data_IF_457789857177
#
_entry.id   IF_457789857177
#
_cell.length_a   1.000
_cell.length_b   1.000
_cell.length_c   1.000
_cell.angle_alpha   90.00
_cell.angle_beta   90.00
_cell.angle_gamma   90.00
#
_symmetry.space_group_name_H-M   'P 1'
#
loop_
_entity.id
_entity.type
_entity.pdbx_description
1 polymer ?
#
# COMPACT_ATOMS: atom_id res chain seq x y z
N UNK A 1 61.35 -3.99 18.96
CA UNK A 1 62.05 -2.98 19.56
C UNK A 1 61.11 -3.66 20.86
N UNK A 2 61.75 -3.71 22.55
CA UNK A 2 61.19 -3.77 23.41
C UNK A 2 59.70 -4.21 23.59
N UNK A 3 59.51 -5.45 24.14
CA UNK A 3 58.50 -5.71 25.19
C UNK A 3 59.34 -6.65 26.03
N UNK A 4 59.13 -6.70 27.16
CA UNK A 4 59.86 -7.27 28.70
C UNK A 4 59.35 -7.74 29.61
N UNK A 5 59.71 -8.12 30.72
CA UNK A 5 59.44 -8.89 31.93
C UNK A 5 59.01 -10.34 32.44
N UNK A 6 59.23 -11.32 32.52
CA UNK A 6 59.55 -11.92 34.26
C UNK A 6 58.48 -11.55 35.05
N UNK A 7 58.52 -13.37 36.13
CA UNK A 7 59.52 -14.39 36.47
C UNK A 7 59.09 -15.27 37.16
N UNK A 8 59.30 -16.34 37.02
CA UNK A 8 59.34 -17.39 38.45
C UNK A 8 60.37 -18.29 37.96
N UNK A 9 61.47 -18.52 39.13
CA UNK A 9 62.58 -19.28 39.48
C UNK A 9 62.64 -20.39 40.28
N UNK A 10 63.32 -21.14 40.53
CA UNK A 10 63.89 -21.87 41.45
C UNK A 10 63.61 -23.48 41.32
N UNK A 11 64.21 -24.52 41.42
CA UNK A 11 65.91 -24.55 42.17
C UNK A 11 66.56 -26.08 42.10
N UNK A 12 67.58 -25.75 42.06
CA UNK A 12 68.58 -27.15 42.23
C UNK A 12 68.18 -28.64 42.35
N UNK A 13 69.60 -29.89 42.75
CA UNK A 13 70.77 -29.74 42.45
C UNK A 13 70.77 -31.44 41.52
N UNK A 14 71.98 -31.82 41.49
CA UNK A 14 73.37 -32.15 41.97
C UNK A 14 74.46 -32.83 41.07
N UNK A 15 75.76 -32.43 40.81
CA UNK A 15 76.92 -33.16 40.71
C UNK A 15 77.61 -34.41 40.71
N UNK A 16 78.33 -34.48 39.47
CA UNK A 16 79.42 -35.02 39.27
C UNK A 16 79.82 -36.50 40.30
N UNK A 17 81.47 -37.08 40.13
CA UNK A 17 82.33 -37.26 39.05
C UNK A 17 82.91 -38.34 38.70
N UNK A 18 84.70 -37.97 38.45
CA UNK A 18 85.77 -38.88 37.86
C UNK A 18 86.00 -40.43 37.24
N UNK A 19 87.03 -39.81 36.16
CA UNK A 19 88.33 -39.92 35.66
C UNK A 19 88.28 -41.90 35.10
N UNK A 20 89.42 -42.31 34.63
CA UNK A 20 90.34 -41.64 33.93
C UNK A 20 91.13 -42.26 32.65
N UNK A 21 91.69 -42.30 31.45
CA UNK A 21 93.21 -42.46 30.76
C UNK A 21 92.84 -43.62 30.30
N UNK A 22 94.03 -43.85 29.09
CA UNK A 22 95.27 -43.34 28.76
C UNK A 22 96.16 -43.40 27.34
N UNK A 23 96.71 -42.66 26.92
CA UNK A 23 97.52 -42.94 26.11
C UNK A 23 98.70 -43.49 25.63
N UNK A 24 99.02 -44.26 24.63
CA UNK A 24 99.84 -44.41 24.35
C UNK A 24 100.45 -43.77 22.52
N UNK A 25 101.90 -44.16 21.93
CA UNK A 25 101.99 -44.00 20.54
C UNK A 25 103.52 -44.64 20.34
N UNK A 26 103.70 -45.95 19.48
CA UNK A 26 105.01 -45.51 18.74
C UNK A 26 104.79 -46.59 17.42
N UNK A 27 105.47 -46.14 16.88
CA UNK A 27 106.27 -46.76 15.66
C UNK A 27 105.76 -48.09 14.51
N UNK A 28 106.36 -47.84 12.57
CA UNK A 28 105.94 -49.21 12.04
C UNK A 28 106.81 -50.21 12.54
N UNK A 29 106.37 -51.18 11.53
CA UNK A 29 107.46 -52.29 11.45
C UNK A 29 106.81 -52.69 9.62
N UNK A 30 107.97 -52.77 8.85
CA UNK A 30 107.80 -53.81 7.55
C UNK A 30 108.11 -55.17 7.92
N UNK A 31 106.99 -55.83 7.47
CA UNK A 31 107.16 -57.46 7.31
C UNK A 31 106.44 -58.10 6.12
N UNK A 32 107.49 -57.96 5.26
CA UNK A 32 106.98 -58.77 3.72
C UNK A 32 107.26 -60.30 3.86
N UNK A 33 106.87 -61.21 2.68
CA UNK A 33 106.92 -62.40 2.33
C UNK A 33 106.00 -63.57 3.25
N UNK A 34 105.23 -63.55 2.30
CA UNK A 34 104.34 -65.15 1.85
C UNK A 34 104.35 -65.97 3.25
N UNK A 35 102.56 -65.93 2.76
CA UNK A 35 102.38 -67.31 2.85
C UNK A 35 101.18 -67.87 1.45
N UNK A 36 101.03 -68.58 0.71
CA UNK A 36 100.43 -68.72 0.14
C UNK A 36 99.14 -69.52 0.46
N UNK A 37 97.90 -68.61 1.09
CA UNK A 37 96.73 -68.95 0.54
C UNK A 37 95.71 -68.79 -0.47
N UNK A 38 94.96 -69.05 -0.99
CA UNK A 38 93.86 -68.71 -1.53
C UNK A 38 93.39 -67.42 -1.18
N UNK A 39 93.53 -65.87 -1.69
CA UNK A 39 93.01 -65.19 -0.28
C UNK A 39 91.76 -64.52 -1.14
N UNK A 40 91.13 -65.88 -1.45
CA UNK A 40 88.85 -65.41 -1.70
C UNK A 40 88.95 -64.62 -1.14
N UNK A 41 88.18 -63.68 -2.05
CA UNK A 41 88.09 -61.97 -1.04
C UNK A 41 86.98 -62.34 -0.17
N UNK A 42 86.59 -61.87 1.51
CA UNK A 42 86.17 -61.63 2.17
C UNK A 42 84.89 -61.26 1.24
N UNK A 43 83.94 -61.92 2.00
CA UNK A 43 82.36 -61.84 1.63
C UNK A 43 81.48 -60.13 1.31
N UNK A 44 81.38 -60.06 -0.04
CA UNK A 44 80.81 -58.54 -0.86
C UNK A 44 81.77 -58.33 -1.42
N UNK A 45 83.02 -58.94 -1.90
CA UNK A 45 84.55 -58.67 -2.40
C UNK A 45 84.75 -59.09 -3.48
N UNK A 46 84.77 -58.84 -4.58
CA UNK A 46 85.40 -59.84 -5.97
C UNK A 46 87.03 -59.12 -5.94
N UNK A 47 87.53 -60.32 -6.41
CA UNK A 47 88.92 -60.52 -6.94
C UNK A 47 89.06 -59.53 -8.51
N UNK A 48 90.27 -58.33 -8.50
CA UNK A 48 90.21 -57.83 -9.63
C UNK A 48 91.74 -57.52 -10.48
N UNK A 49 91.36 -58.95 -11.34
CA UNK A 49 92.92 -58.97 -11.71
C UNK A 49 93.16 -58.24 -12.56
N UNK A 50 92.90 -56.45 -12.66
CA UNK A 50 93.64 -55.32 -12.95
C UNK A 50 93.94 -54.74 -12.04
N UNK A 51 93.68 -54.84 -10.94
CA UNK A 51 94.32 -53.74 -9.94
C UNK A 51 94.96 -54.73 -8.90
N UNK A 52 94.81 -56.22 -8.75
CA UNK A 52 95.73 -57.44 -8.08
C UNK A 52 94.74 -56.87 -6.61
N UNK A 53 93.53 -56.54 -6.38
CA UNK A 53 92.68 -56.13 -5.26
C UNK A 53 91.57 -56.67 -5.12
N UNK A 54 90.60 -56.96 -3.99
CA UNK A 54 89.51 -57.47 -3.48
C UNK A 54 88.88 -55.66 -3.58
N UNK A 55 88.12 -55.96 -4.43
CA UNK A 55 87.18 -54.93 -5.00
C UNK A 55 86.01 -55.29 -4.32
N UNK A 56 85.13 -54.01 -3.39
CA UNK A 56 83.61 -54.34 -3.11
C UNK A 56 82.42 -54.37 -3.94
N UNK A 57 81.31 -55.08 -3.99
CA UNK A 57 80.61 -55.08 -4.69
C UNK A 57 79.72 -53.46 -5.06
N UNK A 58 79.83 -53.17 -6.04
CA UNK A 58 79.32 -51.48 -5.99
C UNK A 58 77.67 -51.10 -6.26
N UNK A 59 77.66 -50.15 -5.37
CA UNK A 59 76.49 -49.68 -5.64
C UNK A 59 75.69 -49.94 -6.66
N UNK A 60 74.42 -50.25 -6.30
CA UNK A 60 73.01 -51.01 -6.54
C UNK A 60 73.75 -52.25 -7.19
N UNK A 61 74.43 -53.57 -6.51
CA UNK A 61 74.81 -54.67 -6.68
C UNK A 61 74.71 -55.27 -5.60
N UNK A 62 74.86 -56.47 -5.53
CA UNK A 62 74.85 -57.60 -4.19
C UNK A 62 76.03 -58.97 -4.30
N UNK A 63 76.62 -58.85 -3.60
CA UNK A 63 77.39 -60.64 -3.63
C UNK A 63 76.86 -61.88 -3.30
N UNK A 64 76.84 -62.39 -4.24
CA UNK A 64 76.08 -63.78 -4.10
C UNK A 64 77.34 -64.81 -5.39
N UNK A 65 77.25 -65.71 -4.90
CA UNK A 65 77.67 -66.86 -5.40
C UNK A 65 79.33 -66.65 -5.97
N UNK A 66 80.26 -65.91 -5.47
CA UNK A 66 81.68 -65.27 -5.76
C UNK A 66 81.30 -64.56 -7.07
N UNK A 67 79.89 -63.62 -7.09
CA UNK A 67 79.46 -62.71 -8.19
C UNK A 67 79.01 -61.87 -7.67
N UNK A 68 79.04 -60.24 -8.22
CA UNK A 68 77.78 -59.14 -8.03
C UNK A 68 77.03 -59.28 -9.22
N UNK A 69 75.90 -59.66 -8.57
CA UNK A 69 74.69 -59.41 -8.87
C UNK A 69 73.81 -57.99 -9.11
N UNK A 70 73.68 -57.64 -10.15
CA UNK A 70 72.65 -56.20 -10.42
C UNK A 70 71.20 -56.90 -9.17
N UNK A 71 70.94 -55.42 -8.63
CA UNK A 71 69.92 -55.18 -7.94
C UNK A 71 68.67 -55.52 -9.03
N UNK A 72 67.73 -56.06 -8.71
CA UNK A 72 66.31 -56.34 -9.53
C UNK A 72 65.53 -55.19 -9.66
N UNK A 73 64.73 -54.98 -10.83
CA UNK A 73 63.60 -53.80 -10.64
C UNK A 73 62.68 -54.12 -9.25
N UNK A 74 62.48 -52.78 -8.41
CA UNK A 74 61.83 -52.68 -7.46
C UNK A 74 62.76 -52.65 -6.51
N UNK A 75 63.84 -53.08 -6.03
CA UNK A 75 65.19 -53.61 -5.18
C UNK A 75 65.81 -52.12 -5.37
N UNK A 76 67.08 -52.34 -4.69
CA UNK A 76 68.30 -50.97 -4.40
C UNK A 76 69.56 -51.59 -3.93
N UNK A 77 70.55 -50.82 -3.92
CA UNK A 77 71.71 -50.89 -2.61
C UNK A 77 72.18 -49.72 -3.18
N UNK A 78 72.42 -48.99 -1.73
CA UNK A 78 73.29 -47.31 -1.80
C UNK A 78 74.58 -47.88 -1.26
N UNK A 79 74.59 -48.94 -0.62
CA UNK A 79 76.44 -49.27 -0.10
C UNK A 79 77.22 -50.33 -0.72
N UNK A 80 77.98 -50.56 -0.54
CA UNK A 80 79.12 -51.23 -0.99
C UNK A 80 79.03 -52.23 -0.42
N UNK A 81 79.28 -53.45 -1.00
CA UNK A 81 79.99 -54.95 -0.68
C UNK A 81 78.91 -55.58 0.24
N UNK A 82 77.08 -55.63 -0.17
CA UNK A 82 76.58 -55.63 0.29
C UNK A 82 75.92 -57.26 -0.21
N UNK A 83 75.41 -58.02 0.85
CA UNK A 83 74.75 -59.75 0.39
C UNK A 83 73.91 -60.00 -0.10
N UNK A 84 72.92 -58.33 -0.08
CA UNK A 84 71.55 -58.60 -0.55
C UNK A 84 71.27 -57.24 -1.14
N UNK A 85 69.87 -57.19 -1.73
CA UNK A 85 69.45 -55.49 -2.11
C UNK A 85 68.00 -55.31 -1.14
N UNK A 86 67.76 -54.13 -0.99
CA UNK A 86 66.77 -53.69 -0.40
C UNK A 86 65.74 -53.36 -0.76
N UNK A 87 64.62 -53.90 -0.90
CA UNK A 87 63.21 -53.08 -1.25
C UNK A 87 63.17 -51.81 -1.40
N UNK A 88 62.71 -51.25 -2.43
CA UNK A 88 61.93 -49.91 -2.02
C UNK A 88 61.14 -49.72 -1.32
N UNK A 89 60.99 -48.83 -0.35
CA UNK A 89 60.20 -48.55 0.67
C UNK A 89 58.68 -47.96 -0.08
N UNK A 90 57.44 -48.00 0.33
CA UNK A 90 56.34 -47.52 0.01
C UNK A 90 56.54 -46.21 -0.04
N UNK A 91 56.09 -45.51 -1.46
CA UNK A 91 55.77 -44.23 -1.82
C UNK A 91 57.42 -43.91 -2.76
N UNK A 92 57.83 -44.95 -3.13
CA UNK A 92 59.17 -44.78 -3.79
C UNK A 92 59.15 -46.42 -5.16
N UNK A 93 59.65 -46.63 -6.12
CA UNK A 93 59.88 -46.94 -6.74
C UNK A 93 61.77 -47.06 -7.32
N UNK A 94 61.45 -48.45 -8.21
CA UNK A 94 63.14 -48.37 -8.75
C UNK A 94 62.88 -49.08 -10.09
N UNK A 95 63.13 -48.32 -11.49
CA UNK A 95 62.50 -49.07 -12.15
C UNK A 95 63.63 -49.36 -13.48
N UNK A 96 64.72 -49.30 -12.81
CA UNK A 96 65.84 -49.86 -13.44
C UNK A 96 67.02 -51.10 -12.88
N UNK A 97 67.52 -51.87 -13.52
CA UNK A 97 68.31 -53.07 -12.75
C UNK A 97 69.55 -51.99 -12.09
N UNK A 98 70.15 -52.15 -11.33
CA UNK A 98 71.74 -51.77 -10.48
C UNK A 98 71.41 -50.70 -10.07
N UNK A 99 70.26 -50.36 -9.66
CA UNK A 99 70.00 -49.03 -9.00
C UNK A 99 70.41 -48.90 -7.50
N UNK A 100 70.95 -47.65 -7.28
CA UNK A 100 71.65 -47.42 -6.45
C UNK A 100 70.86 -46.77 -5.18
N UNK A 101 69.61 -46.39 -5.52
CA UNK A 101 68.45 -45.34 -4.60
C UNK A 101 67.27 -46.32 -5.05
N UNK A 102 66.08 -45.72 -4.29
CA UNK A 102 64.71 -45.59 -4.86
C UNK A 102 64.79 -44.23 -5.10
N UNK A 103 63.40 -43.92 -5.91
CA UNK A 103 62.38 -42.70 -6.72
C UNK A 103 61.72 -42.19 -5.92
N UNK A 104 61.56 -41.22 -5.38
CA UNK A 104 59.66 -41.04 -4.56
C UNK A 104 58.71 -40.98 -6.07
N UNK A 105 57.79 -41.59 -5.33
CA UNK A 105 56.51 -40.99 -6.77
C UNK A 105 56.39 -39.92 -7.01
N UNK A 106 56.39 -39.41 -7.92
CA UNK A 106 55.91 -38.08 -8.70
C UNK A 106 54.29 -37.34 -8.20
N UNK A 107 54.25 -35.96 -7.99
CA UNK A 107 52.71 -36.20 -8.20
C UNK A 107 51.63 -36.22 -8.92
N UNK A 108 51.05 -36.70 -8.72
CA UNK A 108 49.49 -37.44 -9.24
C UNK A 108 49.91 -39.31 -9.29
N UNK A 109 50.98 -39.68 -8.76
CA UNK A 109 51.03 -40.63 -7.91
C UNK A 109 51.73 -41.25 -6.87
N UNK A 110 51.19 -42.36 -6.35
CA UNK A 110 51.40 -43.30 -5.64
C UNK A 110 52.22 -44.52 -5.14
N UNK A 111 52.62 -44.98 -3.97
CA UNK A 111 52.92 -46.17 -3.94
C UNK A 111 52.68 -46.90 -2.87
N UNK A 112 51.81 -47.95 -2.71
CA UNK A 112 51.24 -48.51 -1.35
C UNK A 112 51.87 -49.94 -0.83
N UNK A 113 52.70 -50.51 -1.56
CA UNK A 113 53.81 -51.53 -1.90
C UNK A 113 55.09 -51.58 -1.61
N UNK A 114 55.48 -51.95 -0.82
CA UNK A 114 57.03 -52.33 -1.03
C UNK A 114 57.91 -53.10 -2.27
N UNK A 115 58.99 -52.83 -2.65
CA UNK A 115 59.76 -53.70 -3.88
C UNK A 115 59.18 -53.07 -5.25
N UNK A 116 58.80 -51.97 -5.41
CA UNK A 116 57.84 -51.96 -6.23
C UNK A 116 58.73 -51.23 -7.35
N UNK A 117 58.55 -51.79 -8.90
CA UNK A 117 59.17 -51.16 -10.44
C UNK A 117 59.00 -49.86 -10.98
N UNK A 118 57.62 -49.32 -10.50
CA UNK A 118 56.76 -48.46 -11.06
C UNK A 118 55.59 -47.69 -9.44
N UNK A 119 55.10 -46.45 -9.71
CA UNK A 119 54.36 -46.05 -8.91
C UNK A 119 52.87 -46.08 -9.76
N UNK A 120 51.62 -46.34 -8.57
CA UNK A 120 50.55 -46.55 -9.15
C UNK A 120 50.38 -44.93 -9.81
N UNK A 121 49.42 -44.96 -10.58
CA UNK A 121 48.22 -43.03 -10.69
C UNK A 121 47.41 -42.87 -9.93
N UNK A 122 46.91 -41.94 -9.99
CA UNK A 122 45.74 -41.39 -9.07
C UNK A 122 44.71 -41.59 -10.25
N UNK A 123 43.54 -42.07 -10.41
CA UNK A 123 42.57 -42.39 -10.67
C UNK A 123 41.62 -40.88 -10.91
N UNK A 124 40.51 -40.97 -11.73
CA UNK A 124 39.47 -40.04 -12.18
C UNK A 124 38.83 -40.09 -10.33
N UNK A 125 38.84 -38.92 -10.41
CA UNK A 125 37.97 -38.46 -8.89
C UNK A 125 39.05 -38.17 -7.61
N UNK A 126 39.99 -38.65 -7.97
CA UNK A 126 41.56 -38.29 -6.99
C UNK A 126 42.27 -37.28 -7.39
N UNK A 127 43.29 -37.08 -6.81
CA UNK A 127 44.43 -35.70 -6.78
C UNK A 127 45.53 -36.51 -5.66
N UNK A 128 46.62 -35.91 -6.24
CA UNK A 128 48.29 -36.09 -5.10
C UNK A 128 49.08 -34.66 -5.67
N UNK A 129 48.84 -33.90 -4.54
CA UNK A 129 49.80 -32.67 -4.62
C UNK A 129 51.40 -32.45 -3.46
N UNK A 130 51.57 -33.82 -3.01
CA UNK A 130 52.88 -34.42 -2.52
C UNK A 130 53.24 -35.34 -3.43
N UNK A 131 55.17 -35.31 -3.15
CA UNK A 131 55.71 -36.32 -3.59
C UNK A 131 55.95 -37.43 -2.65
N UNK A 132 56.34 -38.66 -3.41
CA UNK A 132 56.76 -39.61 -2.30
C UNK A 132 55.25 -40.75 -1.29
N UNK A 133 54.61 -40.35 -1.92
CA UNK A 133 53.22 -40.74 -0.98
C UNK A 133 51.88 -42.18 -1.11
N UNK A 134 51.53 -42.60 -0.63
CA UNK A 134 51.36 -44.08 -0.09
C UNK A 134 49.90 -44.37 -0.71
N UNK A 135 49.30 -43.00 -1.00
CA UNK A 135 48.00 -43.29 -1.63
C UNK A 135 47.36 -42.15 -2.39
N UNK A 136 46.52 -41.63 -2.96
CA UNK A 136 45.94 -40.58 -3.95
C UNK A 136 44.73 -40.07 -2.53
N UNK A 137 44.47 -38.44 -2.50
CA UNK A 137 43.45 -37.72 -1.82
C UNK A 137 42.68 -37.81 -2.64
N UNK A 138 41.25 -38.26 -2.40
CA UNK A 138 40.07 -38.10 -3.49
C UNK A 138 39.39 -36.30 -3.46
N UNK A 139 39.38 -36.02 -4.12
CA UNK A 139 38.33 -34.37 -4.25
C UNK A 139 36.98 -34.40 -3.04
N UNK A 140 37.26 -33.43 -2.34
CA UNK A 140 36.67 -32.81 -1.85
C UNK A 140 35.53 -32.32 -2.16
N UNK A 141 34.07 -32.72 -1.59
CA UNK A 141 32.76 -31.81 -2.22
C UNK A 141 33.09 -30.47 -2.76
N UNK A 142 32.39 -29.84 -3.80
CA UNK A 142 32.66 -28.75 -4.35
C UNK A 142 33.53 -28.68 -5.64
N UNK A 143 34.35 -30.19 -5.68
CA UNK A 143 35.72 -29.99 -6.50
C UNK A 143 35.39 -31.65 -7.39
N UNK A 144 36.27 -31.39 -8.45
CA UNK A 144 36.48 -32.49 -9.26
C UNK A 144 37.57 -32.98 -9.82
N UNK A 145 37.80 -34.07 -10.31
CA UNK A 145 39.04 -34.26 -11.46
C UNK A 145 38.57 -35.42 -12.56
N UNK A 146 38.84 -34.74 -13.41
CA UNK A 146 38.48 -35.94 -15.00
C UNK A 146 39.86 -36.70 -15.54
N UNK A 147 41.10 -35.94 -14.80
CA UNK A 147 42.20 -36.46 -15.46
C UNK A 147 43.09 -37.42 -14.44
N UNK A 148 43.69 -38.85 -15.00
CA UNK A 148 44.55 -39.89 -14.27
C UNK A 148 45.59 -38.68 -14.14
N UNK A 149 46.51 -39.11 -13.18
CA UNK A 149 47.52 -38.04 -12.39
C UNK A 149 47.64 -36.77 -11.83
N UNK A 150 46.27 -36.46 -11.90
CA UNK A 150 45.96 -35.30 -11.39
C UNK A 150 46.79 -34.52 -9.77
N UNK A 151 46.87 -33.28 -10.29
CA UNK A 151 48.01 -33.22 -9.30
C UNK A 151 46.89 -31.79 -8.06
N UNK A 152 45.96 -31.61 -8.35
CA UNK A 152 45.18 -30.61 -7.76
C UNK A 152 42.93 -31.37 -7.88
N UNK A 153 42.26 -31.41 -7.40
CA UNK A 153 40.87 -30.70 -7.53
C UNK A 153 40.51 -29.23 -8.02
N UNK A 154 39.35 -29.54 -9.40
CA UNK A 154 39.04 -28.42 -10.12
C UNK A 154 37.94 -28.06 -9.10
N UNK A 155 37.57 -26.58 -9.02
CA UNK A 155 36.08 -26.42 -8.60
C UNK A 155 35.49 -26.36 -9.49
N UNK A 156 33.76 -26.79 -8.89
CA UNK A 156 32.68 -26.85 -9.61
C UNK A 156 32.63 -25.48 -9.81
N UNK A 157 32.38 -24.57 -11.29
CA UNK A 157 31.83 -23.37 -11.74
C UNK A 157 30.47 -22.51 -11.48
N UNK A 158 30.60 -21.88 -11.36
CA UNK A 158 29.20 -21.05 -10.97
C UNK A 158 27.90 -21.75 -12.11
N UNK A 159 26.82 -21.99 -11.56
CA UNK A 159 25.60 -22.81 -12.03
C UNK A 159 26.10 -24.38 -11.69
N UNK A 160 27.16 -25.10 -11.47
CA UNK A 160 27.38 -26.50 -11.06
C UNK A 160 27.15 -26.17 -9.59
N UNK A 161 27.53 -27.88 -8.78
CA UNK A 161 27.67 -27.95 -7.58
C UNK A 161 28.26 -29.62 -7.47
N UNK A 162 28.90 -29.72 -6.30
CA UNK A 162 29.20 -31.64 -5.84
C UNK A 162 29.30 -31.38 -4.66
N UNK A 163 28.17 -32.37 -3.85
CA UNK A 163 27.85 -32.62 -2.96
C UNK A 163 28.05 -34.19 -2.01
N UNK A 164 29.13 -34.86 -3.34
CA UNK A 164 30.03 -36.25 -3.12
C UNK A 164 31.54 -35.74 -3.14
N UNK A 165 32.17 -36.50 -2.25
CA UNK A 165 33.75 -36.78 -2.55
C UNK A 165 34.18 -37.84 -3.62
N UNK A 166 35.54 -37.77 -4.16
CA UNK A 166 35.84 -38.34 -5.05
C UNK A 166 35.28 -38.18 -6.50
N UNK A 167 34.55 -37.39 -6.88
CA UNK A 167 33.92 -36.80 -8.16
C UNK A 167 34.72 -36.92 -9.18
N UNK A 168 34.29 -36.98 -10.14
CA UNK A 168 34.84 -36.96 -11.44
C UNK A 168 34.35 -35.54 -12.52
N UNK A 169 33.28 -35.44 -11.94
CA UNK A 169 32.26 -34.06 -12.61
C UNK A 169 31.50 -33.14 -11.69
N UNK A 170 30.79 -32.31 -12.36
CA UNK A 170 30.02 -31.14 -11.29
C UNK A 170 28.64 -31.29 -11.60
N UNK A 171 27.45 -31.70 -10.88
CA UNK A 171 25.88 -31.55 -11.16
C UNK A 171 25.75 -30.47 -11.78
N UNK A 172 24.94 -29.79 -12.56
CA UNK A 172 24.20 -29.14 -13.18
C UNK A 172 23.20 -28.32 -12.49
N UNK A 173 23.08 -27.07 -11.81
CA UNK A 173 22.01 -26.72 -10.50
C UNK A 173 20.50 -26.95 -11.44
N UNK A 174 19.12 -27.90 -10.98
CA UNK A 174 18.30 -27.77 -11.61
C UNK A 174 17.77 -26.57 -11.14
N UNK A 175 16.35 -26.26 -12.69
CA UNK A 175 15.21 -25.40 -12.88
C UNK A 175 14.91 -25.04 -11.66
N UNK A 176 14.84 -23.78 -11.01
CA UNK A 176 14.34 -23.25 -9.76
C UNK A 176 15.52 -23.14 -9.11
N UNK A 177 16.57 -23.59 -9.60
CA UNK A 177 17.87 -23.59 -8.06
C UNK A 177 19.02 -22.50 -8.92
N UNK A 178 19.90 -22.15 -8.58
CA UNK A 178 21.05 -21.66 -8.42
C UNK A 178 22.53 -21.84 -7.64
N UNK A 179 24.14 -21.66 -8.55
CA UNK A 179 24.85 -21.93 -7.50
C UNK A 179 25.92 -20.42 -7.62
N UNK A 180 26.01 -19.52 -7.36
CA UNK A 180 26.37 -18.07 -7.50
C UNK A 180 27.99 -18.21 -7.48
N UNK A 181 28.46 -19.01 -6.99
CA UNK A 181 30.35 -19.04 -6.37
C UNK A 181 30.49 -20.27 -7.34
N UNK A 182 32.10 -20.48 -7.23
CA UNK A 182 32.93 -21.42 -7.04
C UNK A 182 32.81 -22.39 -6.02
N UNK A 183 33.49 -23.65 -6.50
CA UNK A 183 33.03 -24.50 -5.23
C UNK A 183 31.79 -25.05 -4.57
N UNK A 184 30.62 -24.74 -5.07
CA UNK A 184 29.42 -24.92 -4.43
C UNK A 184 29.11 -26.55 -4.01
N UNK A 185 28.74 -26.78 -2.94
CA UNK A 185 27.79 -28.16 -2.81
C UNK A 185 26.97 -28.83 -2.60
N UNK A 186 26.12 -27.74 -3.29
CA UNK A 186 24.44 -27.66 -2.95
C UNK A 186 23.93 -26.37 -4.07
N UNK A 187 22.64 -26.95 -4.25
CA UNK A 187 22.27 -25.33 -4.85
C UNK A 187 21.56 -24.82 -4.41
N UNK A 188 20.97 -23.69 -4.07
CA UNK A 188 20.38 -22.44 -3.82
C UNK A 188 19.17 -22.22 -4.70
N UNK A 189 17.47 -22.27 -3.72
CA UNK A 189 16.11 -22.57 -4.64
C UNK A 189 16.28 -21.07 -4.85
N UNK A 190 15.87 -20.24 -5.70
CA UNK A 190 15.54 -19.32 -6.39
C UNK A 190 14.16 -18.89 -4.58
N UNK A 191 14.56 -17.54 -3.95
CA UNK A 191 13.71 -16.84 -3.20
C UNK A 191 11.90 -16.85 -3.88
N UNK A 192 10.74 -16.73 -2.98
CA UNK A 192 10.07 -16.08 -3.48
C UNK A 192 10.08 -14.54 -4.31
N UNK A 193 9.35 -14.39 -5.52
CA UNK A 193 9.83 -13.30 -6.47
C UNK A 193 10.99 -13.60 -7.38
N UNK A 194 11.51 -14.75 -7.08
CA UNK A 194 12.53 -14.57 -7.99
C UNK A 194 12.42 -15.96 -8.43
N UNK A 195 13.23 -16.68 -10.29
CA UNK A 195 13.03 -17.97 -10.44
C UNK A 195 14.23 -17.86 -10.87
N UNK A 196 14.13 -19.17 -11.50
CA UNK A 196 15.55 -19.83 -12.55
C UNK A 196 14.97 -20.45 -14.00
N UNK A 197 14.79 -20.14 -15.25
CA UNK A 197 14.29 -20.52 -16.12
C UNK A 197 14.67 -21.95 -17.19
N UNK A 198 16.14 -22.16 -16.36
CA UNK A 198 16.72 -23.06 -16.98
C UNK A 198 17.71 -23.34 -15.87
N UNK A 199 18.49 -24.72 -16.29
CA UNK A 199 19.74 -25.59 -15.72
C UNK A 199 21.07 -24.83 -15.69
N UNK A 200 21.65 -24.86 -15.23
CA UNK A 200 22.73 -24.18 -14.67
C UNK A 200 22.98 -22.23 -14.41
N UNK A 201 22.22 -22.03 -14.01
CA UNK A 201 21.81 -20.33 -13.79
C UNK A 201 23.16 -20.21 -12.51
N UNK A 202 23.43 -19.29 -12.53
CA UNK A 202 24.39 -18.34 -11.57
C UNK A 202 23.39 -17.45 -10.35
N UNK A 203 22.28 -16.72 -11.18
CA UNK A 203 21.48 -15.68 -10.50
C UNK A 203 20.28 -15.92 -10.68
N UNK A 204 19.05 -15.37 -9.46
CA UNK A 204 18.20 -15.77 -9.87
C UNK A 204 16.79 -14.37 -10.73
N UNK A 205 16.28 -14.80 -11.58
CA UNK A 205 15.71 -13.40 -12.35
C UNK A 205 14.30 -13.00 -11.25
N UNK A 206 14.05 -11.78 -11.33
CA UNK A 206 12.92 -11.20 -10.69
C UNK A 206 11.84 -11.31 -11.28
N UNK A 207 10.59 -11.30 -10.86
CA UNK A 207 9.63 -11.64 -11.55
C UNK A 207 9.02 -9.75 -11.57
N UNK A 208 8.56 -9.45 -13.07
CA UNK A 208 7.91 -7.96 -13.38
C UNK A 208 6.86 -8.00 -12.51
N UNK A 209 6.17 -6.66 -12.61
CA UNK A 209 4.78 -6.43 -11.79
C UNK A 209 3.84 -6.92 -12.50
N UNK A 210 2.44 -7.19 -11.61
CA UNK A 210 1.42 -7.78 -12.34
C UNK A 210 2.16 -9.73 -11.99
N UNK A 211 3.04 -9.66 -11.72
CA UNK A 211 3.40 -11.35 -11.48
C UNK A 211 4.21 -11.53 -9.99
N UNK A 212 4.16 -12.78 -9.60
CA UNK A 212 4.75 -13.31 -8.34
C UNK A 212 5.60 -14.60 -8.44
N UNK A 213 6.20 -15.43 -7.54
CA UNK A 213 6.78 -16.72 -7.71
C UNK A 213 6.87 -17.20 -6.33
N UNK A 214 6.78 -18.53 -6.22
CA UNK A 214 6.86 -19.02 -4.80
C UNK A 214 8.81 -19.59 -4.66
N UNK A 215 9.05 -20.17 -3.74
CA UNK A 215 10.42 -20.88 -3.56
C UNK A 215 10.81 -21.98 -4.80
N UNK A 216 11.62 -21.71 -5.58
CA UNK A 216 11.86 -22.77 -6.02
C UNK A 216 11.18 -22.94 -7.56
N UNK A 217 10.24 -21.52 -7.77
CA UNK A 217 9.44 -21.76 -9.19
C UNK A 217 10.30 -21.73 -10.42
N UNK A 218 10.33 -22.25 -11.25
CA UNK A 218 10.82 -21.83 -12.87
C UNK A 218 10.35 -21.02 -13.43
N UNK A 219 9.37 -20.45 -13.48
CA UNK A 219 9.19 -18.78 -13.99
C UNK A 219 7.86 -17.97 -12.96
N UNK A 220 7.71 -17.21 -13.36
CA UNK A 220 6.49 -16.28 -12.49
C UNK A 220 5.09 -16.47 -12.97
N UNK A 221 4.36 -16.35 -12.22
CA UNK A 221 2.79 -16.72 -12.51
C UNK A 221 1.90 -15.38 -12.42
N UNK A 222 1.43 -15.03 -13.13
CA UNK A 222 0.45 -14.06 -13.37
C UNK A 222 -0.19 -13.66 -11.75
N UNK A 223 -0.57 -12.45 -11.17
CA UNK A 223 -1.13 -11.86 -10.37
C UNK A 223 -2.67 -12.31 -10.69
N UNK A 224 -3.51 -13.06 -9.91
CA UNK A 224 -4.69 -13.61 -10.12
C UNK A 224 -5.73 -12.57 -9.80
N UNK A 225 -7.18 -12.22 -10.74
CA UNK A 225 -7.83 -11.49 -10.34
C UNK A 225 -8.09 -11.22 -9.21
N UNK A 226 -8.55 -9.70 -8.96
CA UNK A 226 -9.24 -9.56 -7.65
C UNK A 226 -7.47 -8.88 -6.35
N UNK A 227 -6.22 -9.13 -7.23
CA UNK A 227 -5.03 -9.29 -6.73
C UNK A 227 -4.30 -8.13 -7.36
N UNK A 228 -3.17 -7.85 -7.27
CA UNK A 228 -1.78 -6.61 -7.99
C UNK A 228 -0.72 -6.95 -7.37
N UNK A 229 0.38 -6.60 -8.31
CA UNK A 229 1.66 -7.03 -8.00
C UNK A 229 2.65 -5.83 -8.22
N UNK A 230 2.80 -4.70 -7.40
CA UNK A 230 3.25 -3.11 -8.24
C UNK A 230 4.72 -2.93 -8.07
N UNK A 231 5.74 -3.97 -7.32
CA UNK A 231 6.68 -3.79 -7.56
C UNK A 231 7.50 -5.30 -7.79
N UNK A 232 8.72 -5.54 -9.06
CA UNK A 232 8.88 -6.03 -9.26
C UNK A 232 10.29 -7.01 -7.82
N UNK A 233 10.13 -8.37 -8.04
CA UNK A 233 10.33 -9.18 -6.96
C UNK A 233 9.22 -9.49 -5.86
N UNK A 234 8.10 -9.56 -6.42
CA UNK A 234 7.00 -9.76 -5.37
C UNK A 234 6.80 -11.37 -5.37
N UNK A 235 7.13 -12.01 -3.99
CA UNK A 235 6.67 -13.33 -3.41
C UNK A 235 5.21 -13.65 -3.36
N UNK A 236 4.12 -12.46 -3.79
CA UNK A 236 2.78 -12.50 -3.14
C UNK A 236 2.22 -11.51 -3.97
N UNK A 237 0.90 -11.43 -4.48
CA UNK A 237 0.44 -10.68 -4.92
C UNK A 237 -0.61 -9.82 -3.84
N UNK A 238 -0.20 -8.72 -3.57
CA UNK A 238 -1.90 -7.48 -2.74
C UNK A 238 -3.46 -7.78 -2.67
N UNK A 239 -3.89 -8.10 -1.94
CA UNK A 239 -5.36 -8.02 -2.01
C UNK A 239 -5.79 -6.43 -3.06
N UNK A 240 -6.99 -6.23 -3.81
CA UNK A 240 -7.15 -5.21 -3.98
C UNK A 240 -7.67 -4.62 -3.12
N UNK A 241 -7.70 -3.25 -2.40
CA UNK A 241 -8.24 -2.54 -0.76
C UNK A 241 -10.25 -2.39 -1.38
N UNK A 242 -10.42 -2.49 -0.54
CA UNK A 242 -11.79 -1.51 -0.55
C UNK A 242 -12.14 -0.04 -1.34
N UNK A 243 -12.87 -0.02 -2.03
CA UNK A 243 -13.16 0.91 -3.34
C UNK A 243 -12.54 0.53 -4.54
N UNK A 244 -11.37 -0.40 -4.75
CA UNK A 244 -10.65 -0.70 -6.10
C UNK A 244 -10.93 -2.46 -6.21
N UNK A 245 -10.81 -2.81 -7.81
CA UNK A 245 -11.02 -3.79 -7.99
C UNK A 245 -9.91 -4.47 -9.01
N UNK A 246 -9.38 -5.13 -9.59
CA UNK A 246 -8.76 -6.08 -10.72
C UNK A 246 -10.00 -6.58 -11.08
N UNK A 247 -10.33 -6.97 -12.44
CA UNK A 247 -10.69 -7.45 -13.44
C UNK A 247 -10.14 -8.77 -13.85
N UNK A 248 -8.69 -8.50 -14.49
CA UNK A 248 -7.82 -9.19 -14.99
C UNK A 248 -6.65 -9.33 -14.28
N UNK A 249 -5.97 -10.62 -14.94
CA UNK A 249 -5.05 -10.81 -14.35
C UNK A 249 -3.85 -10.64 -14.38
N UNK A 250 -2.97 -10.85 -13.73
CA UNK A 250 -1.38 -9.85 -14.26
C UNK A 250 -1.56 -8.50 -13.96
N UNK A 251 -2.43 -8.07 -12.71
CA UNK A 251 -2.91 -7.00 -12.01
C UNK A 251 -1.37 -5.93 -11.80
N UNK A 252 -1.23 -4.97 -12.20
CA UNK A 252 -0.20 -4.01 -11.63
C UNK A 252 -0.56 -3.01 -10.57
N UNK A 253 -1.29 -2.66 -10.90
CA UNK A 253 -2.55 -1.58 -9.68
C UNK A 253 -4.24 -2.22 -10.17
N UNK A 254 -4.72 -1.58 -8.67
CA UNK A 254 -6.40 -1.93 -8.56
C UNK A 254 -7.19 -0.75 -9.12
N UNK A 255 -7.95 -0.90 -10.20
CA UNK A 255 -8.80 0.08 -11.00
C UNK A 255 -9.81 1.08 -9.49
N UNK A 256 -10.14 2.19 -9.71
CA UNK A 256 -11.25 2.35 -8.45
C UNK A 256 -12.54 2.32 -9.10
N UNK A 257 -13.34 2.07 -8.40
CA UNK A 257 -14.41 2.36 -8.55
C UNK A 257 -15.22 3.27 -9.02
N UNK A 258 -15.56 3.64 -10.03
CA UNK A 258 -15.95 4.76 -10.74
C UNK A 258 -17.05 5.45 -9.94
N UNK A 259 -16.89 6.93 -9.54
CA UNK A 259 -18.25 7.54 -9.61
C UNK A 259 -20.08 6.81 -9.72
N UNK A 260 -20.46 6.75 -8.43
CA UNK A 260 -21.96 6.04 -8.82
C UNK A 260 -21.89 4.29 -8.69
N UNK A 261 -20.52 3.59 -8.24
CA UNK A 261 -20.06 2.94 -8.00
C UNK A 261 -19.32 2.92 -6.93
N UNK A 262 -19.14 1.42 -6.14
CA UNK A 262 -18.30 1.42 -4.87
C UNK A 262 -17.61 -0.41 -4.67
N UNK A 263 -16.85 -0.28 -3.82
CA UNK A 263 -16.73 -1.61 -3.49
C UNK A 263 -16.28 -2.00 -1.59
N UNK A 264 -17.19 -2.79 -0.94
CA UNK A 264 -16.99 -2.90 0.65
C UNK A 264 -15.83 -3.91 1.05
N UNK A 265 -15.69 -4.58 0.14
CA UNK A 265 -14.39 -6.15 -0.05
C UNK A 265 -13.61 -5.60 -0.33
N UNK A 266 -12.15 -6.13 0.38
CA UNK A 266 -10.87 -6.47 -0.46
C UNK A 266 -11.14 -7.71 -1.15
N UNK A 267 -9.95 -7.45 -1.95
CA UNK A 267 -9.64 -8.65 -3.24
C UNK A 267 -10.96 -8.54 -4.54
N UNK A 268 -12.00 -7.98 -4.63
CA UNK A 268 -12.77 -7.89 -5.73
C UNK A 268 -12.33 -7.85 -7.53
N UNK A 269 -12.92 -8.50 -7.76
CA UNK A 269 -13.24 -8.39 -9.18
C UNK A 269 -13.65 -7.44 -10.13
N UNK A 270 -14.41 -6.87 -9.31
CA UNK A 270 -15.70 -5.61 -9.77
C UNK A 270 -16.11 -4.59 -8.53
N UNK A 271 -17.09 -3.76 -9.38
CA UNK A 271 -17.87 -2.58 -8.54
C UNK A 271 -19.03 -2.64 -8.96
N UNK A 272 -19.38 -2.59 -6.70
CA UNK A 272 -21.37 -2.48 -7.04
C UNK A 272 -21.71 -1.35 -7.44
N UNK A 273 -22.77 -0.99 -7.83
CA UNK A 273 -23.82 -0.10 -8.04
C UNK A 273 -24.49 0.51 -6.63
N UNK A 274 -24.66 1.70 -6.73
CA UNK A 274 -25.24 2.53 -5.27
C UNK A 274 -26.52 2.25 -5.76
N UNK A 275 -26.80 1.71 -4.85
CA UNK A 275 -29.03 1.65 -4.85
C UNK A 275 -29.25 2.96 -4.44
N UNK A 276 -30.63 2.62 -4.92
CA UNK A 276 -31.58 3.67 -4.93
C UNK A 276 -31.88 4.47 -3.54
N UNK A 277 -31.73 5.88 -3.71
CA UNK A 277 -31.34 6.97 -2.31
C UNK A 277 -29.91 6.62 -1.90
N UNK A 278 -29.23 6.33 -2.23
CA UNK A 278 -27.74 6.33 -2.25
C UNK A 278 -27.22 6.63 -3.12
N UNK A 279 -25.94 7.65 -3.33
CA UNK A 279 -24.69 8.34 -4.68
C UNK A 279 -23.06 7.86 -3.88
N UNK A 280 -22.81 7.93 -5.34
CA UNK A 280 -21.32 8.15 -5.00
C UNK A 280 -20.60 9.08 -5.69
N UNK A 281 -19.89 10.21 -4.89
CA UNK A 281 -19.46 11.38 -5.96
C UNK A 281 -18.26 11.85 -6.02
N UNK A 282 -17.29 10.65 -5.78
CA UNK A 282 -16.12 10.36 -6.25
C UNK A 282 -15.50 9.23 -6.56
N UNK A 283 -14.83 9.24 -7.11
CA UNK A 283 -13.68 7.46 -7.42
C UNK A 283 -12.91 6.77 -6.26
N UNK A 284 -13.18 5.49 -6.01
CA UNK A 284 -12.60 4.64 -5.06
C UNK A 284 -13.61 4.48 -3.94
N UNK A 285 -14.58 4.77 -3.37
CA UNK A 285 -15.38 4.80 -2.23
C UNK A 285 -15.66 3.31 -2.09
N UNK A 286 -15.61 3.34 -0.65
CA UNK A 286 -16.11 1.42 -0.41
C UNK A 286 -16.89 1.65 0.47
N UNK A 287 -17.96 2.80 0.11
CA UNK A 287 -19.76 2.63 0.46
C UNK A 287 -20.18 3.88 -0.05
N UNK A 288 -21.13 3.55 -0.46
CA UNK A 288 -22.49 4.58 -0.79
C UNK A 288 -22.71 5.86 0.53
N UNK A 289 -23.25 7.26 0.05
CA UNK A 289 -23.70 8.05 0.73
C UNK A 289 -25.08 8.04 0.47
N UNK A 290 -25.42 8.10 1.37
CA UNK A 290 -27.14 7.91 1.87
C UNK A 290 -27.40 9.73 1.04
N UNK A 291 -28.77 9.69 0.57
CA UNK A 291 -28.93 11.14 0.14
C UNK A 291 -30.14 11.79 1.30
N UNK A 292 -29.39 12.82 1.95
CA UNK A 292 -30.06 13.83 3.19
C UNK A 292 -31.15 14.22 2.63
N UNK A 293 -31.67 14.74 3.90
CA UNK A 293 -33.10 15.74 3.96
C UNK A 293 -33.64 16.31 2.84
N UNK A 294 -34.62 16.23 2.39
CA UNK A 294 -34.84 17.24 0.97
C UNK A 294 -34.67 16.52 -0.34
N UNK A 295 -33.53 15.30 -0.16
CA UNK A 295 -32.80 14.96 -1.59
C UNK A 295 -33.25 13.67 -1.74
N UNK A 296 -33.62 13.07 -2.75
CA UNK A 296 -33.82 11.54 -3.17
C UNK A 296 -33.04 10.90 -3.95
N UNK A 297 -32.76 9.82 -4.26
CA UNK A 297 -32.10 8.82 -5.67
C UNK A 297 -32.92 7.94 -5.95
N UNK A 298 -33.90 8.10 -7.30
CA UNK A 298 -34.58 7.07 -7.24
C UNK A 298 -34.01 6.28 -8.51
N UNK A 299 -32.68 6.36 -9.12
CA UNK A 299 -32.37 5.29 -9.89
C UNK A 299 -30.48 4.93 -9.36
N UNK A 300 -30.00 3.76 -10.04
CA UNK A 300 -28.88 2.93 -9.15
C UNK A 300 -27.67 3.93 -10.34
N UNK A 301 -26.70 3.49 -9.57
CA UNK A 301 -25.27 4.01 -10.55
C UNK A 301 -25.07 5.48 -10.09
N UNK A 302 -25.84 6.17 -9.35
CA UNK A 302 -25.99 7.68 -9.44
C UNK A 302 -24.66 8.35 -8.66
N UNK A 303 -24.34 9.46 -9.00
CA UNK A 303 -23.19 10.58 -8.64
C UNK A 303 -24.08 11.25 -7.66
N UNK A 304 -24.82 11.71 -7.21
CA UNK A 304 -25.83 12.58 -6.96
C UNK A 304 -27.08 12.44 -6.12
N UNK A 305 -27.74 13.44 -5.62
CA UNK A 305 -29.07 13.27 -5.17
C UNK A 305 -29.79 14.44 -6.19
N UNK A 306 -30.89 14.11 -6.85
CA UNK A 306 -32.20 15.05 -7.06
C UNK A 306 -32.69 15.58 -5.92
N UNK A 307 -32.92 17.27 -5.97
CA UNK A 307 -33.86 18.15 -4.75
C UNK A 307 -35.08 17.89 -4.99
N UNK A 308 -35.59 17.80 -3.78
CA UNK A 308 -37.07 17.78 -3.31
C UNK A 308 -37.54 19.44 -3.78
N UNK A 309 -38.16 19.84 -4.61
CA UNK A 309 -38.27 21.34 -5.59
C UNK A 309 -39.69 22.07 -4.85
N UNK A 310 -40.60 22.38 -5.75
CA UNK A 310 -41.63 23.61 -5.03
C UNK A 310 -42.79 22.20 -4.89
N UNK A 311 -43.57 22.46 -4.00
CA UNK A 311 -44.52 21.12 -3.64
C UNK A 311 -44.38 20.39 -3.33
N UNK A 312 -43.25 19.55 -3.04
CA UNK A 312 -42.54 18.15 -2.45
C UNK A 312 -41.58 18.74 -1.59
N UNK A 313 -41.80 17.39 -0.67
CA UNK A 313 -40.49 17.74 0.70
C UNK A 313 -39.68 16.29 0.75
N UNK A 314 -39.00 16.39 1.50
CA UNK A 314 -38.29 14.71 2.33
C UNK A 314 -37.96 14.92 3.15
N UNK A 315 -38.41 14.13 4.38
CA UNK A 315 -38.17 13.97 5.91
C UNK A 315 -37.49 12.75 6.14
N UNK A 316 -36.91 11.98 5.54
CA UNK A 316 -35.81 10.86 5.51
C UNK A 316 -34.28 10.87 5.21
N UNK A 317 -33.62 10.34 6.05
CA UNK A 317 -32.03 10.35 4.88
C UNK A 317 -32.02 8.77 4.44
N UNK A 318 -31.65 8.76 2.96
CA UNK A 318 -32.00 7.43 2.25
C UNK A 318 -33.05 6.92 1.36
N UNK A 319 -33.79 8.18 0.78
CA UNK A 319 -35.07 8.18 0.19
C UNK A 319 -34.52 8.02 -1.46
N UNK A 320 -35.75 6.87 -2.11
CA UNK A 320 -35.87 7.36 -3.37
C UNK A 320 -36.69 7.78 -3.78
N UNK A 321 -37.46 8.63 -3.33
CA UNK A 321 -38.84 9.66 -3.63
C UNK A 321 -38.83 11.02 -2.77
N UNK A 322 -39.66 11.92 -2.93
CA UNK A 322 -39.94 13.00 -2.81
C UNK A 322 -41.05 12.79 -2.11
N UNK A 323 -41.66 12.88 -1.33
CA UNK A 323 -43.14 13.10 -0.37
C UNK A 323 -44.47 14.19 -1.04
N UNK A 324 -45.50 14.77 -1.60
CA UNK A 324 -45.76 15.46 -1.69
C UNK A 324 -46.53 15.87 -1.19
N UNK A 325 -46.96 17.86 -0.75
CA UNK A 325 -46.82 18.77 0.10
C UNK A 325 -48.75 18.21 0.73
N UNK A 326 -49.01 17.87 1.71
CA UNK A 326 -50.75 17.37 1.31
C UNK A 326 -51.71 19.07 1.84
N UNK A 327 -52.23 18.76 1.39
CA UNK A 327 -53.72 20.08 1.44
C UNK A 327 -53.57 20.80 2.83
N UNK A 328 -53.69 22.16 2.63
CA UNK A 328 -53.23 23.03 3.69
C UNK A 328 -51.78 23.29 4.49
N UNK A 329 -51.23 22.61 3.15
CA UNK A 329 -49.70 23.05 3.39
C UNK A 329 -48.96 23.30 1.68
N UNK A 330 -47.46 23.94 1.71
CA UNK A 330 -46.78 24.27 1.03
C UNK A 330 -45.65 24.58 1.17
N UNK A 331 -44.48 23.83 -0.12
CA UNK A 331 -42.89 23.61 0.22
C UNK A 331 -42.47 24.60 -1.61
N UNK A 332 -41.53 25.49 -1.30
CA UNK A 332 -40.67 26.36 -2.19
C UNK A 332 -39.59 26.75 -1.93
N UNK A 333 -38.63 26.67 -3.32
CA UNK A 333 -37.01 26.68 -3.78
C UNK A 333 -37.16 24.73 -3.74
N UNK A 334 -35.43 24.69 -3.20
CA UNK A 334 -35.39 23.21 -3.17
C UNK A 334 -34.71 22.93 -2.33
N UNK A 335 -34.45 21.66 -1.84
CA UNK A 335 -34.24 20.76 -0.55
C UNK A 335 -35.00 20.99 0.23
N UNK A 336 -36.55 20.77 0.19
CA UNK A 336 -37.35 21.25 1.14
C UNK A 336 -37.59 20.01 1.75
N UNK A 337 -37.65 19.87 3.55
CA UNK A 337 -37.31 18.73 4.39
C UNK A 337 -38.62 19.17 4.88
N UNK A 338 -39.69 19.57 4.97
CA UNK A 338 -40.99 19.58 5.35
C UNK A 338 -41.74 20.43 4.83
N UNK A 339 -43.07 20.30 4.66
CA UNK A 339 -44.28 21.83 4.25
C UNK A 339 -44.41 22.69 5.09
N UNK A 340 -44.46 24.00 4.93
CA UNK A 340 -44.69 24.83 5.50
C UNK A 340 -46.59 24.90 5.50
N UNK A 341 -47.23 24.86 6.81
CA UNK A 341 -48.93 25.05 6.73
C UNK A 341 -48.84 26.78 5.91
N UNK A 342 -50.36 26.61 5.59
CA UNK A 342 -50.64 27.55 5.02
C UNK A 342 -50.95 28.73 6.37
N UNK A 343 -50.67 30.54 6.07
CA UNK A 343 -50.76 31.16 7.42
C UNK A 343 -51.89 31.49 7.72
N UNK A 344 -53.07 31.87 8.75
CA UNK A 344 -53.96 32.72 9.02
C UNK A 344 -54.48 33.54 7.74
N UNK A 345 -56.12 33.49 6.71
CA UNK A 345 -56.08 33.99 6.01
C UNK A 345 -55.58 33.54 4.75
N UNK A 346 -54.76 32.73 4.76
CA UNK A 346 -54.38 31.83 3.30
C UNK A 346 -55.23 30.46 3.45
N UNK A 347 -55.33 28.96 2.30
CA UNK A 347 -55.42 28.16 2.45
C UNK A 347 -55.52 27.52 1.13
N UNK A 348 -54.73 26.34 1.18
CA UNK A 348 -55.05 25.59 0.40
C UNK A 348 -55.44 24.21 0.15
N UNK A 349 -56.38 24.45 -1.05
CA UNK A 349 -57.03 22.78 -1.45
C UNK A 349 -56.69 21.52 -2.48
N UNK A 350 -55.62 21.67 -2.94
CA UNK A 350 -54.92 20.64 -3.98
C UNK A 350 -53.66 20.99 -3.01
N UNK A 351 -53.17 19.09 -3.30
CA UNK A 351 -51.42 18.89 -2.37
C UNK A 351 -50.72 19.51 -3.86
N UNK A 352 -49.48 19.28 -3.12
CA UNK A 352 -48.46 19.21 -4.81
C UNK A 352 -48.18 20.86 -4.92
N UNK A 353 -48.64 21.83 -3.86
CA UNK A 353 -48.35 23.32 -4.44
C UNK A 353 -46.84 24.38 -3.49
N UNK A 354 -46.66 25.09 -4.12
CA UNK A 354 -45.31 25.88 -4.11
C UNK A 354 -46.12 27.49 -2.91
N UNK A 355 -47.26 27.58 -3.34
CA UNK A 355 -47.66 28.61 -2.61
C UNK A 355 -49.60 28.24 -1.41
N UNK A 356 -49.65 29.36 -0.81
CA UNK A 356 -51.33 29.30 -0.65
C UNK A 356 -51.84 30.49 -1.13
N UNK A 357 -53.05 29.68 -1.19
CA UNK A 357 -54.29 30.72 -1.92
C UNK A 357 -54.58 31.61 -0.86
N UNK A 358 -54.97 33.09 -0.96
CA UNK A 358 -55.71 33.73 0.15
C UNK A 358 -57.04 33.75 -0.15
N UNK A 359 -57.57 34.04 1.15
CA UNK A 359 -59.09 34.04 1.28
C UNK A 359 -60.02 35.38 0.11
N UNK A 360 -60.86 34.77 -0.14
CA UNK A 360 -61.62 36.19 -1.27
C UNK A 360 -62.35 37.12 -0.25
N UNK A 361 -62.80 38.03 -0.55
CA UNK A 361 -63.72 39.58 0.07
C UNK A 361 -64.99 38.49 0.45
N UNK A 362 -64.97 38.35 1.91
CA UNK A 362 -66.27 37.96 2.35
C UNK A 362 -66.03 36.62 2.91
N UNK A 363 -64.95 35.81 2.48
CA UNK A 363 -63.96 34.87 3.52
C UNK A 363 -63.08 35.41 4.10
N UNK A 364 -62.99 34.34 5.47
CA UNK A 364 -61.57 34.75 6.34
C UNK A 364 -61.04 32.85 7.31
N UNK A 365 -59.62 32.54 7.45
CA UNK A 365 -59.05 31.81 7.94
C UNK A 365 -58.50 31.71 9.18
N UNK A 366 -59.11 31.81 10.29
CA UNK A 366 -58.19 32.20 11.59
C UNK A 366 -57.31 30.74 12.33
N UNK A 367 -57.17 29.62 11.39
CA UNK A 367 -56.56 28.56 11.37
C UNK A 367 -55.46 28.18 10.79
N UNK A 368 -54.26 27.88 10.64
CA UNK A 368 -53.09 28.02 9.96
C UNK A 368 -53.51 26.36 9.45
N UNK A 369 -52.92 25.56 8.38
CA UNK A 369 -52.54 24.70 7.78
C UNK A 369 -54.11 24.25 7.20
N UNK A 370 -55.15 24.87 7.10
CA UNK A 370 -56.70 24.84 6.59
C UNK A 370 -56.73 24.62 4.39
N UNK A 371 -57.58 23.88 4.40
CA UNK A 371 -58.16 23.69 2.93
C UNK A 371 -58.66 24.27 2.40
N UNK A 372 -59.76 24.85 3.21
CA UNK A 372 -60.67 26.37 2.86
C UNK A 372 -60.83 27.41 3.28
N UNK A 373 -61.65 28.42 3.37
CA UNK A 373 -61.83 29.52 4.02
C UNK A 373 -63.17 29.29 4.69
N UNK A 374 -63.50 29.99 5.92
CA UNK A 374 -65.24 30.48 6.73
C UNK A 374 -65.66 31.41 5.67
N UNK A 375 -66.58 31.44 5.71
CA UNK A 375 -67.59 32.48 5.25
C UNK A 375 -68.17 33.30 6.24
N UNK A 376 -67.98 35.13 6.20
CA UNK A 376 -68.25 35.90 6.86
C UNK A 376 -69.33 36.46 6.34
N UNK A 377 -70.63 36.72 7.01
CA UNK A 377 -71.75 37.79 7.09
C UNK A 377 -71.72 39.15 6.61
N UNK A 378 -70.27 39.74 7.39
CA UNK A 378 -69.86 41.09 7.03
C UNK A 378 -68.64 40.90 6.27
N UNK A 379 -67.49 42.06 6.73
CA UNK A 379 -66.50 42.08 5.61
C UNK A 379 -65.44 41.12 6.46
N UNK A 380 -64.48 40.62 5.81
CA UNK A 380 -63.01 40.24 6.52
C UNK A 380 -62.39 40.61 6.40
N UNK A 381 -61.57 40.94 7.52
CA UNK A 381 -60.22 42.25 7.66
C UNK A 381 -58.94 42.25 6.35
N UNK A 382 -57.72 42.86 6.71
CA UNK A 382 -57.37 43.20 5.45
C UNK A 382 -56.14 41.91 5.53
N UNK A 383 -56.10 41.07 6.35
CA UNK A 383 -55.23 39.46 6.12
C UNK A 383 -56.32 38.68 5.97
N UNK A 384 -57.52 38.93 6.02
CA UNK A 384 -58.26 37.62 6.15
C UNK A 384 -58.39 36.51 7.40
N UNK A 385 -57.90 37.20 8.11
CA UNK A 385 -57.62 36.22 9.18
C UNK A 385 -58.87 35.91 10.11
N UNK A 386 -59.38 36.98 10.18
CA UNK A 386 -61.06 37.47 10.78
C UNK A 386 -62.00 37.91 9.98
N UNK A 387 -63.29 37.60 10.85
CA UNK A 387 -64.50 38.31 10.33
C UNK A 387 -64.40 39.57 10.95
N UNK A 388 -64.97 40.85 10.76
CA UNK A 388 -64.95 41.75 11.58
C UNK A 388 -67.23 42.30 11.28
N UNK A 389 -67.26 42.57 11.70
CA UNK A 389 -68.87 42.74 12.08
C UNK A 389 -68.95 44.19 11.99
N UNK A 390 -69.88 44.48 10.85
CA UNK A 390 -70.02 46.21 10.90
C UNK A 390 -70.87 47.03 11.95
N UNK A 391 -70.23 48.09 12.48
CA UNK A 391 -70.99 48.74 13.66
C UNK A 391 -72.64 49.24 13.08
N UNK A 392 -73.28 49.06 14.31
CA UNK A 392 -74.51 49.97 13.32
C UNK A 392 -74.78 50.94 13.06
N UNK A 393 -75.53 51.02 12.07
CA UNK A 393 -75.58 52.22 11.08
C UNK A 393 -74.47 52.13 9.81
N UNK A 394 -73.66 50.99 9.80
CA UNK A 394 -72.96 50.80 8.39
C UNK A 394 -73.41 49.59 7.94
N UNK A 395 -73.13 49.58 6.77
CA UNK A 395 -73.09 48.39 5.92
C UNK A 395 -72.17 47.67 4.95
N UNK A 396 -71.87 46.93 4.18
CA UNK A 396 -71.11 46.08 3.68
C UNK A 396 -71.06 47.25 2.73
N UNK A 397 -70.04 47.24 1.80
CA UNK A 397 -69.83 47.37 0.47
C UNK A 397 -70.29 46.52 -0.43
N UNK A 398 -70.75 46.83 -1.96
CA UNK A 398 -70.92 45.62 -3.06
C UNK A 398 -69.80 44.31 -2.76
N UNK A 399 -68.11 45.28 -3.03
CA UNK A 399 -66.70 44.11 -3.01
C UNK A 399 -66.45 43.41 -1.87
N UNK A 400 -67.36 43.55 -0.83
CA UNK A 400 -67.33 42.62 0.49
C UNK A 400 -66.02 42.90 1.32
N UNK A 401 -65.28 44.48 0.73
CA UNK A 401 -64.05 44.87 0.93
C UNK A 401 -64.24 45.98 2.65
N UNK A 402 -65.48 46.45 2.85
CA UNK A 402 -65.28 47.43 3.41
C UNK A 402 -66.83 47.81 4.05
N UNK A 403 -66.51 48.15 5.40
CA UNK A 403 -68.08 48.33 5.95
C UNK A 403 -68.18 49.63 5.59
N UNK A 404 -69.25 50.45 4.75
CA UNK A 404 -69.38 51.80 4.47
C UNK A 404 -70.86 52.25 5.15
N UNK A 405 -70.80 53.38 5.76
CA UNK A 405 -72.37 54.21 6.00
C UNK A 405 -73.19 53.69 5.34
N UNK A 406 -74.40 53.03 6.29
CA UNK A 406 -75.70 52.48 5.32
C UNK A 406 -76.38 53.54 4.92
N UNK A 407 -77.28 53.47 3.68
CA UNK A 407 -78.14 54.49 2.90
C UNK A 407 -79.25 55.10 3.65
N UNK A 408 -79.60 54.51 4.75
CA UNK A 408 -80.66 55.14 5.67
C UNK A 408 -79.22 56.65 6.82
N UNK A 409 -78.47 55.87 7.06
CA UNK A 409 -77.73 57.09 7.86
C UNK A 409 -77.26 58.20 7.04
N UNK A 410 -76.69 57.48 5.78
CA UNK A 410 -76.25 59.05 4.74
C UNK A 410 -77.52 59.62 4.66
N UNK A 411 -78.85 59.39 4.41
CA UNK A 411 -79.94 60.21 3.96
C UNK A 411 -80.42 60.49 5.04
N UNK A 412 -80.31 60.23 6.48
CA UNK A 412 -80.18 60.92 7.56
C UNK A 412 -79.44 62.07 8.30
N UNK A 413 -78.37 62.17 7.45
CA UNK A 413 -77.17 63.31 7.79
C UNK A 413 -77.86 64.01 6.78
N UNK A 414 -77.81 64.17 4.93
CA UNK A 414 -77.99 64.56 4.24
C UNK A 414 -79.66 65.66 4.64
N UNK A 415 -80.41 64.79 5.40
CA UNK A 415 -81.90 65.73 5.94
C UNK A 415 -81.42 66.47 6.87
N UNK A 416 -80.81 66.23 8.13
CA UNK A 416 -80.59 66.98 9.37
C UNK A 416 -79.34 68.26 8.35
N UNK A 417 -78.50 67.76 7.78
CA UNK A 417 -77.61 69.22 7.65
C UNK A 417 -78.98 70.08 6.25
N UNK A 418 -79.84 69.48 5.87
CA UNK A 418 -81.02 70.36 4.99
C UNK A 418 -81.88 71.31 6.19
N UNK A 419 -82.33 70.03 6.83
CA UNK A 419 -82.92 70.87 7.94
C UNK A 419 -82.13 71.82 8.87
N UNK A 420 -81.00 71.46 9.26
CA UNK A 420 -79.91 73.38 9.64
C UNK A 420 -79.93 74.24 8.26
N UNK A 421 -79.70 74.01 7.23
CA UNK A 421 -79.30 75.08 6.15
C UNK A 421 -80.75 75.73 6.34
N UNK A 422 -81.76 74.97 6.05
CA UNK A 422 -83.25 75.77 6.43
C UNK A 422 -83.31 76.78 7.42
N UNK A 423 -83.41 76.10 8.38
CA UNK A 423 -83.21 76.72 9.51
C UNK A 423 -82.02 77.93 10.01
N UNK A 424 -80.89 77.96 9.40
CA UNK A 424 -80.25 78.73 9.04
C UNK A 424 -80.48 79.96 8.22
N UNK A 425 -81.31 79.94 7.33
CA UNK A 425 -81.87 80.46 5.90
C UNK A 425 -83.03 81.49 7.02
N UNK A 426 -83.92 80.35 7.33
CA UNK A 426 -85.33 81.46 8.32
C UNK A 426 -84.86 82.26 9.23
N UNK A 427 -83.62 81.66 10.11
CA UNK A 427 -82.85 82.39 10.62
C UNK A 427 -82.47 84.39 10.25
N UNK A 428 -81.58 83.80 9.16
CA UNK A 428 -81.18 84.73 8.28
C UNK A 428 -82.19 85.68 7.62
N UNK A 429 -83.19 84.74 6.91
CA UNK A 429 -84.92 85.90 6.76
C UNK A 429 -85.16 86.38 8.14
N UNK A 430 -85.34 85.92 9.30
CA UNK A 430 -85.95 86.66 10.31
C UNK A 430 -84.99 88.10 10.72
N UNK A 431 -83.91 87.81 10.32
CA UNK A 431 -82.87 89.25 10.85
C UNK A 431 -82.69 90.00 10.02
N UNK A 432 -83.45 89.87 8.46
CA UNK A 432 -83.85 90.39 7.59
C UNK A 432 -84.72 91.46 7.87
N UNK A 433 -85.98 90.83 8.08
CA UNK A 433 -87.32 91.02 8.60
C UNK A 433 -87.48 92.29 9.81
N UNK A 434 -86.60 91.64 10.71
CA UNK A 434 -86.29 91.87 11.41
C UNK A 434 -85.29 93.63 11.35
N UNK A 435 -84.48 93.43 10.48
CA UNK A 435 -83.85 94.75 9.85
C UNK A 435 -84.98 95.77 9.33
N UNK A 436 -85.67 94.74 8.01
CA UNK A 436 -86.31 96.00 7.64
C UNK A 436 -88.06 96.07 8.34
N UNK A 437 -88.07 95.56 9.15
CA UNK A 437 -89.36 96.27 10.53
C UNK A 437 -88.37 97.31 11.47
N UNK A 438 -87.30 97.37 11.95
CA UNK A 438 -86.99 98.43 12.35
C UNK A 438 -86.41 99.42 11.39
N UNK A 439 -86.08 99.58 10.20
CA UNK A 439 -86.64 100.64 8.97
C UNK A 439 -87.40 101.12 8.75
N UNK A 440 -88.86 100.33 8.36
CA UNK A 440 -90.47 101.11 8.74
C UNK A 440 -90.71 101.56 9.87
N UNK A 441 -90.24 101.11 10.94
CA UNK A 441 -89.96 101.73 12.21
C UNK A 441 -89.49 103.40 12.41
N UNK A 442 -88.27 103.54 11.80
CA UNK A 442 -87.83 104.77 11.74
C UNK A 442 -88.41 105.69 10.67
N UNK A 443 -89.23 105.17 9.71
CA UNK A 443 -89.47 105.46 8.78
C UNK A 443 -91.38 105.97 9.03
N UNK A 444 -92.00 105.32 9.54
CA UNK A 444 -93.06 105.83 10.72
C UNK A 444 -92.86 107.07 11.63
N UNK A 445 -91.47 106.61 12.61
CA UNK A 445 -90.95 107.96 13.12
C UNK A 445 -91.04 109.39 12.60
N UNK A 446 -90.38 109.48 10.95
CA UNK A 446 -90.68 110.42 10.26
C UNK A 446 -91.61 110.92 9.82
N UNK A 447 -92.59 110.05 9.20
CA UNK A 447 -94.34 110.69 9.23
C UNK A 447 -95.04 110.80 9.89
N UNK A 448 -94.77 110.22 11.32
CA UNK A 448 -95.63 111.17 12.90
C UNK A 448 -94.93 112.42 12.89
N UNK A 449 -93.93 112.56 12.71
CA UNK A 449 -93.36 114.02 12.74
C UNK A 449 -93.74 114.80 12.00
N UNK A 450 -94.09 114.30 10.57
CA UNK A 450 -94.54 115.69 9.47
C UNK A 450 -96.25 115.93 9.74
N UNK A 451 -96.87 114.63 9.72
CA UNK A 451 -98.49 115.11 10.91
C UNK A 451 -98.16 115.67 11.67
N UNK A 452 -97.40 115.32 12.75
CA UNK A 452 -97.38 116.88 14.33
C UNK A 452 -97.16 118.45 13.53
N UNK A 453 -96.04 118.26 12.38
CA UNK A 453 -96.15 120.17 11.61
C UNK A 453 -97.31 120.34 11.09
N UNK A 454 -98.02 119.87 10.57
CA UNK A 454 -99.08 120.33 9.91
C UNK A 454 -100.67 120.25 10.86
N UNK A 455 -100.88 119.22 11.39
CA UNK A 455 -101.88 119.20 12.57
C UNK A 455 -101.65 120.80 13.50
N UNK A 456 -100.40 121.71 13.39
CA UNK A 456 -100.51 122.54 14.36
C UNK A 456 -100.69 124.00 13.43
N UNK A 457 -100.50 123.87 12.22
CA UNK A 457 -101.07 124.65 11.55
C UNK A 457 -102.67 124.99 11.07
N UNK A 458 -103.64 123.59 10.74
CA UNK A 458 -104.87 124.09 10.64
C UNK A 458 -105.51 124.42 12.20
N UNK A 459 -104.40 124.23 13.28
CA UNK A 459 -105.93 124.86 14.61
C UNK A 459 -105.53 125.98 15.17
N UNK A 460 -105.45 126.77 14.06
CA UNK A 460 -104.87 128.06 13.94
C UNK A 460 -106.29 129.03 13.33
N UNK A 461 -106.68 127.91 12.72
CA UNK A 461 -108.37 128.76 11.76
C UNK A 461 -110.02 128.30 12.57
N UNK A 462 -109.75 127.32 13.48
CA UNK A 462 -111.21 127.36 14.48
C UNK A 462 -111.45 127.84 15.79
N UNK A 463 -110.53 128.99 16.62
CA UNK A 463 -110.42 129.72 17.65
C UNK A 463 -110.02 131.30 17.21
N UNK A 464 -110.38 132.29 17.64
CA UNK A 464 -110.19 133.69 17.59
C UNK A 464 -108.69 133.73 18.17
#
# INVERSE_FOLDING_TARGET
MKRTLINCISFFSLIFLVQSTTYEIFIESWSSSSNEENEECSEGKLFDERTEQCLPCPKGSYFVNNKCLLCEEGTYQNMEGQLYCKECPVGSYSSMKGSDRCYNCSKGMYQDEKGQKECKECFEGEYQDEEGTIQCKECPVGTYSQLRRSIKCELCSEGYYQNETRSMECKICPIGSISNREGSKECTLCENGTYAEREGMNECVKCGKGYYSNKGDSFCHLCPVGTYSNKEGSGICDLCPAGTYQEYEGGQECKKCFAGTYQNETGSTYCKECDVGTYADYDGISKCKYCLLGTYQDLKGQKTCKNCGDGMYQDRIGASACLICPIGTYSKGEKNTYCKQCDGGYYQNVSGQSSCKQCEPGYYQPMSGRSYCLFCEDTSDKNRVSCIKCQPGYSINKDKTTCVLSKTNIILIFSISCIVIVFSLLIIIFIISYVISLKREKLSKRIKNKRKTVNKELLKVYLN
#
